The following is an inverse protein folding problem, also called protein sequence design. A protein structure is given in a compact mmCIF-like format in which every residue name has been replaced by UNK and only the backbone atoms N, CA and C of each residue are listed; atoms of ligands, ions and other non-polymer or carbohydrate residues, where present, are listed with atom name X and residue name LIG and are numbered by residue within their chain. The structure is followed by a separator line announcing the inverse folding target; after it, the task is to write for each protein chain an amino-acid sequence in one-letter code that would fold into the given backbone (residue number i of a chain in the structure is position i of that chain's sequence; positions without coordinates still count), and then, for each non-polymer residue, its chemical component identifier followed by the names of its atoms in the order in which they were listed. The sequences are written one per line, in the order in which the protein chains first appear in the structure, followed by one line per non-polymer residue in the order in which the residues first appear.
data_IF_195900416780
#
_entry.id   IF_195900416780
#
_cell.length_a   1.000
_cell.length_b   1.000
_cell.length_c   1.000
_cell.angle_alpha   90.00
_cell.angle_beta   90.00
_cell.angle_gamma   90.00
#
_symmetry.space_group_name_H-M   'P 1'
#
loop_
_entity.id
_entity.type
_entity.pdbx_description
1 polymer ?
#
# COMPACT_ATOMS: atom_id res chain seq x y z
N UNK A 1 17.70 4.80 19.88
CA UNK A 1 17.75 5.15 19.27
C UNK A 1 18.02 3.94 18.33
N UNK A 2 16.87 3.41 17.49
CA UNK A 2 16.88 3.13 16.20
C UNK A 2 18.01 3.17 15.18
N UNK A 3 18.84 2.67 15.15
CA UNK A 3 19.42 2.05 13.98
C UNK A 3 18.57 2.19 12.59
N UNK A 4 18.96 3.45 12.26
CA UNK A 4 18.06 3.61 11.05
C UNK A 4 18.94 2.43 9.80
N UNK A 5 18.71 1.68 9.91
CA UNK A 5 18.89 0.49 9.02
C UNK A 5 18.63 0.77 7.59
N UNK A 6 19.73 1.94 6.59
CA UNK A 6 18.83 2.31 5.44
C UNK A 6 18.63 0.90 4.48
N UNK A 7 17.24 0.19 4.81
CA UNK A 7 17.01 -1.02 4.04
C UNK A 7 16.81 -0.15 2.75
N UNK A 8 17.80 -0.92 1.98
CA UNK A 8 18.10 -0.33 0.31
C UNK A 8 17.43 -1.50 -0.63
N UNK A 9 16.67 -0.95 -1.30
CA UNK A 9 15.64 -1.59 -2.27
C UNK A 9 16.05 -1.03 -3.44
N UNK A 10 15.83 -1.70 -4.53
CA UNK A 10 16.16 -0.63 -5.96
C UNK A 10 14.86 -0.75 -6.74
N UNK A 11 13.94 -0.47 -6.98
CA UNK A 11 12.74 -1.33 -7.77
C UNK A 11 12.85 -0.65 -8.93
N UNK A 12 13.48 1.03 -9.13
CA UNK A 12 13.76 1.05 -10.88
C UNK A 12 14.68 0.29 -11.22
N UNK A 13 15.98 0.16 -10.65
CA UNK A 13 16.98 -1.14 -11.11
C UNK A 13 16.87 -2.13 -11.40
N UNK A 14 16.35 -2.92 -10.26
CA UNK A 14 15.85 -4.12 -10.34
C UNK A 14 14.62 -4.86 -11.01
N UNK A 15 14.08 -4.53 -11.71
CA UNK A 15 13.45 -4.99 -12.77
C UNK A 15 12.94 -6.39 -12.79
N UNK A 16 13.83 -6.88 -12.83
CA UNK A 16 14.00 -8.56 -12.85
C UNK A 16 12.87 -8.83 -11.94
N UNK A 17 12.39 -8.42 -10.59
CA UNK A 17 11.55 -8.52 -10.07
C UNK A 17 10.31 -8.31 -10.39
N UNK A 18 9.87 -7.17 -11.02
CA UNK A 18 8.84 -6.81 -11.63
C UNK A 18 8.37 -7.81 -13.06
N UNK A 19 9.27 -8.14 -13.94
CA UNK A 19 8.73 -8.64 -15.12
C UNK A 19 8.54 -10.09 -14.93
N UNK A 20 7.07 -9.98 -15.24
CA UNK A 20 6.52 -11.84 -15.33
C UNK A 20 7.56 -12.72 -16.48
N UNK A 21 7.84 -13.71 -15.58
CA UNK A 21 9.04 -14.39 -16.21
C UNK A 21 10.42 -14.33 -16.25
N UNK A 22 11.09 -13.16 -15.88
CA UNK A 22 12.38 -13.10 -15.62
C UNK A 22 12.42 -13.59 -14.45
N UNK A 23 11.84 -12.82 -13.04
CA UNK A 23 11.96 -13.66 -11.88
C UNK A 23 11.18 -15.00 -11.94
N UNK A 24 11.43 -15.69 -11.55
CA UNK A 24 10.53 -17.07 -11.33
C UNK A 24 9.50 -16.89 -10.23
N UNK A 25 8.44 -16.35 -10.59
CA UNK A 25 7.10 -16.56 -9.64
C UNK A 25 6.73 -16.64 -8.39
N UNK A 26 7.86 -17.93 -7.98
CA UNK A 26 8.42 -18.69 -7.03
C UNK A 26 9.05 -17.59 -6.07
N UNK A 27 10.27 -16.54 -6.73
CA UNK A 27 10.51 -15.75 -5.42
C UNK A 27 9.67 -14.74 -4.74
N UNK A 28 8.72 -14.36 -5.44
CA UNK A 28 7.85 -13.42 -4.60
C UNK A 28 6.76 -14.30 -3.42
N UNK A 29 6.37 -15.47 -4.02
CA UNK A 29 5.97 -16.46 -2.90
C UNK A 29 6.67 -17.59 -1.48
N UNK A 30 8.43 -17.60 -1.99
CA UNK A 30 8.87 -17.92 -1.27
C UNK A 30 9.58 -16.93 -0.36
N UNK A 31 9.48 -15.36 -0.23
CA UNK A 31 9.68 -14.84 0.07
C UNK A 31 8.65 -14.23 1.24
N UNK A 32 7.48 -14.32 0.51
CA UNK A 32 5.91 -14.34 1.41
C UNK A 32 6.01 -15.73 2.16
N UNK A 33 6.38 -16.61 2.12
CA UNK A 33 6.15 -17.92 2.65
C UNK A 33 7.67 -17.89 3.97
N UNK A 34 8.52 -17.15 3.77
CA UNK A 34 9.45 -17.00 4.93
C UNK A 34 9.13 -15.55 5.90
N UNK A 35 8.36 -14.82 5.12
CA UNK A 35 7.65 -13.57 6.15
C UNK A 35 6.91 -14.17 6.85
N UNK A 36 5.57 -15.08 6.52
CA UNK A 36 4.61 -16.08 7.42
C UNK A 36 5.34 -16.59 8.22
N UNK A 37 6.08 -17.76 8.31
CA UNK A 37 6.83 -18.24 9.26
C UNK A 37 7.38 -17.79 10.31
N UNK A 38 7.98 -16.43 9.97
CA UNK A 38 8.62 -15.24 11.15
C UNK A 38 7.28 -15.19 11.83
N UNK A 39 6.60 -14.24 11.18
CA UNK A 39 5.43 -14.02 11.67
C UNK A 39 4.51 -15.03 12.44
N UNK A 40 4.74 -16.54 12.14
CA UNK A 40 4.15 -17.37 12.71
C UNK A 40 4.85 -17.71 14.39
N UNK A 41 5.95 -17.29 14.65
CA UNK A 41 7.02 -17.45 15.63
C UNK A 41 6.98 -16.25 16.29
N UNK A 42 6.71 -14.39 15.86
CA UNK A 42 6.65 -13.31 16.04
C UNK A 42 5.34 -13.24 17.36
N UNK A 43 5.27 -13.03 18.39
CA UNK A 43 4.48 -12.44 19.14
C UNK A 43 4.01 -11.68 18.62
N UNK A 44 2.21 -11.92 18.86
CA UNK A 44 1.73 -10.90 17.80
C UNK A 44 1.25 -9.36 18.69
N UNK A 45 1.11 -8.58 18.64
CA UNK A 45 1.02 -7.44 19.16
C UNK A 45 -0.31 -6.95 19.19
N UNK A 46 -0.65 -6.53 21.29
CA UNK A 46 -1.62 -6.74 21.14
C UNK A 46 -2.77 -5.65 20.73
N UNK A 47 -3.37 -5.81 20.58
CA UNK A 47 -4.75 -4.68 19.95
C UNK A 47 -4.29 -3.05 20.52
N UNK A 48 -3.93 -3.20 22.09
CA UNK A 48 -3.74 -1.76 22.79
C UNK A 48 -2.52 -1.79 22.84
N UNK A 49 -1.41 -1.89 21.64
CA UNK A 49 -0.45 -1.23 21.42
C UNK A 49 -0.07 0.41 21.68
N UNK A 50 0.77 1.05 22.03
CA UNK A 50 0.74 2.49 21.65
C UNK A 50 1.32 2.80 20.19
N UNK A 51 1.68 1.89 19.25
CA UNK A 51 2.38 1.63 17.88
C UNK A 51 0.84 2.07 17.57
N UNK A 52 -0.41 1.20 17.18
CA UNK A 52 -1.02 0.88 16.63
C UNK A 52 -1.99 2.21 17.02
N UNK A 53 -2.77 2.95 15.60
CA UNK A 53 -3.58 3.93 16.27
C UNK A 53 -4.69 3.60 16.77
N UNK A 54 -5.15 4.82 17.41
CA UNK A 54 -5.94 4.36 19.19
C UNK A 54 -7.48 3.84 18.02
N UNK A 55 -8.32 3.40 18.71
CA UNK A 55 -9.40 3.27 18.01
C UNK A 55 -10.21 4.46 17.54
N UNK A 56 -10.95 4.85 16.73
CA UNK A 56 -11.28 6.15 16.01
C UNK A 56 -12.83 5.49 16.33
N UNK A 57 -13.27 6.60 17.46
CA UNK A 57 -15.23 6.92 17.95
C UNK A 57 -15.32 7.39 16.60
N UNK A 58 -16.73 6.60 16.10
CA UNK A 58 -17.27 7.69 14.78
C UNK A 58 -18.15 8.62 15.27
N UNK A 59 -18.92 8.21 16.37
CA UNK A 59 -19.64 9.64 16.71
C UNK A 59 -19.34 10.10 17.74
N UNK A 60 -18.19 10.78 18.11
CA UNK A 60 -17.94 11.03 19.69
C UNK A 60 -18.49 12.07 20.35
N UNK A 61 -19.34 12.81 19.15
CA UNK A 61 -20.58 13.75 20.17
C UNK A 61 -21.75 13.42 19.93
N UNK A 62 -22.03 12.42 19.72
CA UNK A 62 -23.48 11.61 19.94
C UNK A 62 -23.76 10.80 20.38
N UNK A 63 -23.95 10.16 22.21
CA UNK A 63 -24.42 8.87 22.11
C UNK A 63 -25.43 8.20 21.51
N UNK A 64 -26.48 8.88 20.86
CA UNK A 64 -27.72 8.37 20.25
C UNK A 64 -27.26 7.86 18.70
N UNK A 65 -26.53 8.35 18.60
CA UNK A 65 -25.65 7.71 16.65
C UNK A 65 -24.77 6.48 17.24
N UNK A 66 -23.77 6.27 18.32
CA UNK A 66 -23.27 5.42 18.62
C UNK A 66 -23.78 4.05 19.35
N UNK A 67 -25.38 4.40 19.94
CA UNK A 67 -26.11 3.67 20.79
C UNK A 67 -26.71 2.66 19.31
N UNK A 68 -27.08 3.51 18.15
CA UNK A 68 -27.75 3.31 17.23
C UNK A 68 -26.88 2.31 16.30
N UNK A 69 -25.83 2.56 15.84
CA UNK A 69 -24.63 1.73 15.09
C UNK A 69 -24.73 0.41 15.58
N UNK A 70 -24.31 0.45 17.27
CA UNK A 70 -24.22 -0.94 18.00
C UNK A 70 -25.66 -1.66 17.88
N UNK A 71 -26.62 -1.07 17.69
CA UNK A 71 -28.06 -1.84 17.80
C UNK A 71 -28.04 -2.46 16.63
N UNK A 72 -27.29 -1.21 15.40
CA UNK A 72 -27.77 -1.73 13.89
C UNK A 72 -27.97 -3.22 13.47
N UNK A 73 -26.95 -3.71 13.87
CA UNK A 73 -27.29 -5.63 13.92
C UNK A 73 -28.33 -6.32 13.83
N UNK A 74 -29.36 -5.95 15.38
CA UNK A 74 -30.36 -6.46 15.61
C UNK A 74 -31.80 -5.19 15.30
N UNK A 75 -31.31 -4.10 15.02
CA UNK A 75 -32.79 -3.46 14.27
C UNK A 75 -32.45 -2.46 13.46
N UNK A 76 -32.15 -2.92 12.58
CA UNK A 76 -32.01 -2.00 11.51
C UNK A 76 -32.74 -0.69 11.02
N UNK A 77 -32.16 0.33 10.93
CA UNK A 77 -33.24 1.85 11.06
C UNK A 77 -34.17 1.42 9.86
N UNK A 78 -35.35 1.86 10.15
CA UNK A 78 -36.52 1.38 9.20
C UNK A 78 -36.60 2.97 8.75
N UNK A 79 -37.08 2.86 7.10
CA UNK A 79 -37.16 4.45 6.80
C UNK A 79 -38.67 5.09 7.36
N UNK A 80 -38.66 6.29 7.31
CA UNK A 80 -39.49 6.97 8.17
C UNK A 80 -41.05 6.76 7.47
N UNK A 81 -41.96 6.35 7.66
CA UNK A 81 -43.62 5.62 7.63
C UNK A 81 -43.84 7.11 6.78
N UNK A 82 -44.35 7.10 5.78
CA UNK A 82 -44.92 8.19 5.08
C UNK A 82 -46.67 7.95 5.08
N UNK A 83 -46.91 6.81 5.40
CA UNK A 83 -48.36 6.67 5.77
C UNK A 83 -49.13 7.65 6.64
N UNK A 84 -48.74 7.84 7.50
CA UNK A 84 -49.61 9.14 8.24
C UNK A 84 -49.97 10.25 7.45
N UNK A 85 -49.16 10.50 6.66
CA UNK A 85 -49.61 11.83 5.58
C UNK A 85 -50.25 11.04 4.22
N UNK A 86 -50.13 9.96 4.16
CA UNK A 86 -51.17 9.65 3.38
C UNK A 86 -53.02 9.94 3.56
N UNK A 87 -53.72 10.77 2.14
CA UNK A 87 -55.16 10.70 2.56
C UNK A 87 -55.85 10.07 3.00
N UNK A 88 -56.80 10.15 3.72
CA UNK A 88 -57.54 9.32 4.76
C UNK A 88 -58.18 8.10 3.35
N UNK A 89 -58.45 7.48 4.47
CA UNK A 89 -59.47 6.08 3.51
C UNK A 89 -60.28 5.71 4.57
N UNK A 90 -61.29 5.55 4.29
CA UNK A 90 -62.62 4.93 5.71
C UNK A 90 -63.81 4.23 4.77
N UNK A 91 -63.76 2.57 5.22
CA UNK A 91 -64.78 2.17 4.07
C UNK A 91 -66.41 2.27 5.35
N UNK A 92 -66.95 1.98 3.91
CA UNK A 92 -68.79 1.94 4.14
C UNK A 92 -69.71 1.32 5.21
N UNK A 93 -69.59 1.78 6.21
CA UNK A 93 -69.60 0.84 7.85
C UNK A 93 -68.70 0.73 8.47
N UNK A 94 -67.56 1.60 8.36
CA UNK A 94 -66.93 1.75 9.67
C UNK A 94 -67.07 2.20 10.87
N UNK A 95 -66.41 1.76 11.63
CA UNK A 95 -66.49 2.04 13.31
C UNK A 95 -66.33 3.75 13.98
N UNK A 96 -67.30 4.30 14.44
CA UNK A 96 -66.98 5.63 15.15
C UNK A 96 -65.27 5.88 15.27
N UNK A 97 -64.61 5.19 15.62
CA UNK A 97 -63.19 4.93 16.08
C UNK A 97 -61.96 5.47 14.44
N UNK A 98 -62.51 4.10 13.80
CA UNK A 98 -61.87 4.23 12.52
C UNK A 98 -62.13 5.26 11.87
N UNK A 99 -63.42 6.14 12.11
CA UNK A 99 -64.31 7.34 11.76
C UNK A 99 -62.98 8.54 12.18
N UNK A 100 -62.99 8.35 13.71
CA UNK A 100 -62.61 9.81 14.23
C UNK A 100 -60.74 9.69 13.86
N UNK A 101 -60.25 8.36 13.94
CA UNK A 101 -58.38 8.13 13.02
C UNK A 101 -58.78 8.83 11.92
N UNK A 102 -59.17 8.76 10.77
CA UNK A 102 -59.21 8.79 9.84
C UNK A 102 -59.31 10.67 9.64
N UNK A 103 -60.55 10.89 10.22
CA UNK A 103 -60.19 12.50 10.52
C UNK A 103 -59.14 13.37 11.15
N UNK A 104 -58.64 12.32 12.16
CA UNK A 104 -57.33 13.58 12.21
C UNK A 104 -56.33 13.33 11.64
N UNK A 105 -56.15 12.12 10.95
CA UNK A 105 -55.13 11.95 9.53
C UNK A 105 -55.57 12.54 8.51
N UNK A 106 -56.79 13.26 8.16
CA UNK A 106 -57.20 14.35 7.41
C UNK A 106 -56.63 15.65 7.54
N UNK A 107 -56.67 16.07 8.98
CA UNK A 107 -56.60 17.03 9.78
C UNK A 107 -54.79 17.13 9.53
N UNK A 108 -53.77 16.41 9.85
CA UNK A 108 -52.63 16.16 9.95
C UNK A 108 -52.26 16.09 8.61
N UNK A 109 -52.91 15.60 7.12
CA UNK A 109 -52.65 15.72 5.93
C UNK A 109 -52.77 17.30 5.19
N UNK A 110 -54.10 18.06 5.80
CA UNK A 110 -54.26 19.35 5.64
C UNK A 110 -53.37 19.99 5.96
N UNK A 111 -52.60 20.04 7.12
CA UNK A 111 -51.74 21.13 7.95
C UNK A 111 -50.18 21.07 6.88
N UNK A 112 -49.80 19.88 6.67
CA UNK A 112 -48.65 19.28 5.72
C UNK A 112 -48.72 19.47 4.33
N UNK A 113 -49.93 19.94 3.70
CA UNK A 113 -50.25 20.48 2.67
C UNK A 113 -49.96 21.95 2.48
N UNK A 114 -50.69 22.48 3.81
CA UNK A 114 -50.49 24.07 3.95
C UNK A 114 -49.11 24.66 4.15
N UNK A 115 -48.19 24.03 4.54
CA UNK A 115 -46.81 24.45 5.02
C UNK A 115 -46.10 23.36 3.62
N UNK A 116 -46.70 22.68 2.82
CA UNK A 116 -45.94 22.69 1.67
C UNK A 116 -45.86 23.29 0.60
N UNK A 117 -47.21 24.09 0.77
CA UNK A 117 -47.36 24.76 -0.07
C UNK A 117 -47.37 26.75 0.36
N UNK A 118 -46.38 26.41 1.08
CA UNK A 118 -45.62 27.57 1.54
C UNK A 118 -44.24 27.45 1.38
N UNK A 119 -43.99 26.35 1.87
CA UNK A 119 -42.42 25.96 1.24
C UNK A 119 -42.30 26.33 -0.20
N UNK A 120 -43.11 25.60 -1.05
CA UNK A 120 -43.12 25.66 -2.37
C UNK A 120 -42.98 27.28 -3.24
N UNK A 121 -43.98 28.26 -2.30
CA UNK A 121 -43.92 29.51 -2.78
C UNK A 121 -42.23 30.02 -2.16
N UNK A 122 -41.81 29.99 -1.07
CA UNK A 122 -40.53 29.92 -0.96
C UNK A 122 -39.60 29.49 -1.80
N UNK A 123 -39.43 28.41 -2.47
CA UNK A 123 -38.62 27.40 -2.79
C UNK A 123 -38.79 28.21 -4.83
N UNK A 124 -40.27 28.81 -5.01
CA UNK A 124 -40.64 28.75 -6.53
C UNK A 124 -39.58 30.36 -6.71
N UNK A 125 -39.63 31.18 -5.21
CA UNK A 125 -39.48 32.94 -5.29
C UNK A 125 -37.57 32.82 -5.15
N UNK A 126 -37.02 32.04 -4.01
CA UNK A 126 -35.65 31.90 -3.89
C UNK A 126 -34.77 31.26 -4.50
N UNK A 127 -35.51 29.93 -4.86
CA UNK A 127 -34.83 28.41 -5.05
C UNK A 127 -33.95 28.79 -6.48
N UNK A 128 -34.15 29.36 -7.66
CA UNK A 128 -33.54 29.38 -8.85
C UNK A 128 -32.63 30.16 -8.71
N UNK A 129 -32.30 31.03 -8.12
CA UNK A 129 -31.57 31.98 -7.46
C UNK A 129 -29.84 31.54 -6.51
N UNK A 130 -30.73 30.90 -5.48
CA UNK A 130 -30.13 29.80 -4.66
C UNK A 130 -29.54 28.68 -5.34
N UNK A 131 -30.19 28.26 -6.15
CA UNK A 131 -29.27 26.94 -7.28
C UNK A 131 -28.07 27.48 -7.82
N UNK A 132 -28.06 28.81 -8.61
CA UNK A 132 -27.45 29.33 -9.46
C UNK A 132 -26.21 29.49 -8.17
N UNK A 133 -26.20 30.31 -7.14
CA UNK A 133 -25.13 30.72 -6.07
C UNK A 133 -24.20 29.35 -5.88
N UNK A 134 -25.18 28.14 -5.59
CA UNK A 134 -24.51 27.31 -4.81
C UNK A 134 -23.59 26.29 -5.93
N UNK A 135 -23.86 26.04 -7.07
CA UNK A 135 -23.63 25.80 -8.43
C UNK A 135 -22.37 26.74 -9.11
N UNK A 136 -21.94 27.94 -8.38
CA UNK A 136 -21.13 28.65 -9.04
C UNK A 136 -20.07 28.25 -7.33
N UNK A 137 -20.52 28.08 -6.11
CA UNK A 137 -19.67 27.64 -4.96
C UNK A 137 -19.30 26.33 -5.28
N UNK A 138 -19.77 25.45 -5.78
CA UNK A 138 -19.35 24.35 -6.15
C UNK A 138 -18.35 24.09 -7.35
N UNK A 139 -18.72 24.81 -8.38
CA UNK A 139 -17.62 24.81 -9.63
C UNK A 139 -16.31 25.37 -8.81
N UNK A 140 -16.38 26.82 -7.89
CA UNK A 140 -15.19 27.10 -7.16
C UNK A 140 -14.43 26.27 -6.48
N UNK A 141 -15.06 25.43 -5.42
CA UNK A 141 -14.35 24.77 -5.18
C UNK A 141 -13.75 23.12 -5.27
N UNK A 142 -14.76 22.70 -6.63
CA UNK A 142 -14.14 21.98 -8.10
C UNK A 142 -12.75 22.34 -8.34
N UNK A 143 -12.83 23.61 -8.83
CA UNK A 143 -11.63 23.85 -9.61
C UNK A 143 -10.05 24.15 -8.52
N UNK A 144 -10.50 24.44 -7.03
CA UNK A 144 -9.59 24.57 -6.12
C UNK A 144 -9.06 23.15 -6.13
N UNK A 145 -9.96 22.12 -5.94
CA UNK A 145 -9.58 20.78 -5.39
C UNK A 145 -8.66 20.01 -6.93
N UNK A 146 -8.78 20.94 -8.05
CA UNK A 146 -7.96 20.12 -9.32
C UNK A 146 -7.04 20.79 -9.54
N UNK A 147 -6.91 22.09 -8.51
CA UNK A 147 -5.32 22.52 -9.14
C UNK A 147 -4.50 21.63 -7.65
N UNK A 148 -4.93 21.77 -6.71
CA UNK A 148 -4.67 21.12 -5.14
C UNK A 148 -3.84 19.84 -5.56
N UNK A 149 -4.98 18.84 -6.45
CA UNK A 149 -5.17 17.77 -7.37
C UNK A 149 -3.74 17.41 -8.13
N UNK A 150 -3.47 18.88 -9.03
CA UNK A 150 -2.55 18.56 -9.78
C UNK A 150 -1.35 19.21 -9.32
N UNK A 151 -1.16 19.75 -8.75
CA UNK A 151 0.29 19.69 -8.00
C UNK A 151 0.75 18.95 -6.88
N UNK A 152 -0.01 18.04 -6.54
CA UNK A 152 0.24 16.53 -5.90
C UNK A 152 0.44 16.10 -6.61
N UNK A 153 0.19 15.33 -7.80
CA UNK A 153 0.61 14.92 -8.98
C UNK A 153 2.05 15.29 -9.40
N UNK A 154 2.13 16.52 -9.48
CA UNK A 154 3.34 16.97 -9.77
C UNK A 154 4.28 16.89 -9.13
N UNK A 155 4.14 17.06 -7.78
CA UNK A 155 5.48 16.31 -6.50
C UNK A 155 5.38 15.02 -6.67
N UNK A 156 4.32 14.05 -6.67
CA UNK A 156 4.80 12.51 -7.03
C UNK A 156 5.40 12.06 -8.21
N UNK A 157 5.41 12.89 -9.35
CA UNK A 157 5.78 12.79 -10.12
C UNK A 157 7.85 13.29 -10.30
N UNK A 158 7.82 14.25 -9.69
CA UNK A 158 9.15 14.90 -8.93
C UNK A 158 10.22 14.30 -8.05
N UNK A 159 9.02 13.59 -7.36
CA UNK A 159 9.79 12.71 -6.42
C UNK A 159 10.29 10.89 -7.00
N UNK A 160 9.24 10.80 -7.54
CA UNK A 160 9.30 9.48 -8.49
C UNK A 160 10.27 9.68 -9.20
N UNK A 161 10.75 10.82 -10.16
CA UNK A 161 11.33 11.00 -11.20
C UNK A 161 13.00 11.33 -10.28
N UNK A 162 13.44 11.65 -8.95
CA UNK A 162 14.49 12.12 -8.16
C UNK A 162 14.50 10.62 -7.42
N UNK A 163 14.06 9.75 -7.28
CA UNK A 163 14.12 8.36 -6.75
C UNK A 163 14.73 7.50 -8.26
N UNK A 164 13.77 7.57 -9.56
CA UNK A 164 14.55 6.97 -10.50
C UNK A 164 16.10 6.93 -10.97
N UNK A 165 16.39 8.32 -10.80
CA UNK A 165 17.62 9.07 -11.06
C UNK A 165 18.62 8.14 -10.32
N UNK A 166 18.67 8.49 -8.83
CA UNK A 166 19.12 8.05 -7.95
C UNK A 166 19.36 6.58 -7.81
N UNK A 167 18.42 5.43 -7.91
CA UNK A 167 18.46 4.25 -7.87
C UNK A 167 18.95 3.53 -9.48
N UNK A 168 18.47 4.17 -10.27
CA UNK A 168 19.65 4.26 -12.02
C UNK A 168 21.41 4.36 -12.21
N UNK A 169 21.46 5.71 -11.19
CA UNK A 169 22.95 5.85 -11.14
C UNK A 169 23.67 4.69 -9.92
N UNK A 170 22.89 4.73 -8.77
CA UNK A 170 23.21 3.73 -7.51
C UNK A 170 23.35 2.43 -8.28
N UNK A 171 22.74 1.93 -9.13
CA UNK A 171 22.72 0.28 -9.55
C UNK A 171 23.98 0.25 -10.69
N UNK A 172 24.06 1.74 -11.55
CA UNK A 172 25.49 0.98 -12.38
C UNK A 172 26.70 1.51 -11.42
N UNK A 173 26.83 1.98 -10.72
CA UNK A 173 27.69 1.87 -9.60
C UNK A 173 28.21 0.88 -8.99
N UNK A 174 26.99 -0.27 -8.48
CA UNK A 174 26.45 -1.53 -7.94
C UNK A 174 27.58 -2.46 -9.06
N UNK A 175 26.84 -2.07 -10.18
CA UNK A 175 27.32 -3.21 -11.55
C UNK A 175 28.68 -3.26 -11.57
N UNK A 176 29.24 -1.92 -11.27
CA UNK A 176 30.92 -1.52 -11.30
C UNK A 176 31.45 -2.12 -10.26
N UNK A 177 30.82 -2.41 -9.28
CA UNK A 177 31.89 -3.33 -8.04
C UNK A 177 31.85 -4.16 -7.97
N UNK A 178 30.57 -4.88 -8.51
CA UNK A 178 30.27 -6.25 -8.96
C UNK A 178 31.39 -6.77 -9.87
N UNK A 179 31.61 -6.10 -10.93
CA UNK A 179 32.91 -6.70 -12.12
C UNK A 179 33.75 -6.63 -11.28
N UNK A 180 34.03 -5.63 -10.94
CA UNK A 180 35.80 -5.53 -9.91
C UNK A 180 36.11 -6.27 -9.27
N UNK A 181 35.06 -7.03 -8.17
CA UNK A 181 35.02 -7.71 -7.71
C UNK A 181 35.03 -9.54 -7.90
N UNK A 182 34.31 -9.47 -9.52
CA UNK A 182 34.58 -10.73 -9.80
C UNK A 182 35.80 -10.90 -10.59
N UNK A 183 36.20 -9.86 -11.51
CA UNK A 183 38.44 -9.37 -11.70
C UNK A 183 38.85 -9.82 -10.89
N UNK A 184 38.49 -9.54 -9.72
CA UNK A 184 39.08 -9.30 -8.67
C UNK A 184 39.85 -10.95 -8.15
N UNK A 185 38.52 -11.79 -7.94
CA UNK A 185 38.59 -13.39 -7.67
C UNK A 185 38.88 -13.95 -8.87
N UNK A 186 38.79 -13.54 -10.03
CA UNK A 186 38.96 -14.22 -11.08
C UNK A 186 40.85 -14.24 -10.79
N UNK A 187 41.66 -12.74 -10.78
CA UNK A 187 42.53 -12.89 -11.13
C UNK A 187 43.34 -13.50 -9.49
N UNK A 188 43.09 -13.77 -8.41
CA UNK A 188 43.28 -14.54 -7.32
C UNK A 188 43.58 -16.06 -7.78
N UNK A 189 42.54 -16.63 -8.13
CA UNK A 189 42.42 -17.50 -8.81
C UNK A 189 43.54 -18.04 -10.08
N UNK A 190 43.42 -16.96 -10.74
CA UNK A 190 44.45 -17.32 -11.22
C UNK A 190 45.73 -17.29 -11.38
N UNK A 191 46.55 -16.73 -10.24
CA UNK A 191 47.35 -16.53 -9.15
C UNK A 191 47.59 -17.48 -8.63
N UNK A 192 46.86 -18.02 -8.18
CA UNK A 192 46.72 -19.42 -6.96
C UNK A 192 47.42 -20.56 -8.20
N UNK A 193 46.80 -20.23 -9.48
CA UNK A 193 47.09 -21.55 -10.17
C UNK A 193 48.21 -21.76 -10.79
N UNK A 194 48.90 -20.42 -10.81
CA UNK A 194 50.33 -20.16 -11.03
C UNK A 194 51.49 -20.57 -10.30
N UNK A 195 50.92 -19.82 -9.29
CA UNK A 195 51.72 -20.45 -8.28
C UNK A 195 52.19 -22.21 -8.24
N UNK A 196 50.86 -22.64 -7.92
CA UNK A 196 50.57 -23.88 -8.24
C UNK A 196 51.61 -24.67 -9.08
N UNK A 197 51.45 -24.09 -10.37
CA UNK A 197 51.99 -24.52 -11.59
C UNK A 197 53.39 -24.35 -11.33
N UNK A 198 54.20 -23.49 -10.96
CA UNK A 198 55.66 -23.08 -10.93
C UNK A 198 56.05 -23.70 -9.55
N UNK A 199 55.21 -23.96 -8.81
CA UNK A 199 55.77 -24.79 -7.48
C UNK A 199 55.92 -26.58 -8.15
N UNK A 200 55.07 -27.23 -8.44
CA UNK A 200 55.16 -28.14 -9.69
C UNK A 200 56.89 -27.85 -10.55
N UNK A 201 56.75 -27.06 -10.98
CA UNK A 201 58.23 -27.07 -12.01
C UNK A 201 58.94 -26.82 -10.89
N UNK A 202 59.34 -26.21 -9.95
CA UNK A 202 60.53 -25.91 -8.97
C UNK A 202 60.71 -27.19 -8.97
N UNK A 203 59.36 -27.94 -8.28
CA UNK A 203 60.07 -29.30 -7.81
C UNK A 203 60.37 -30.37 -8.93
N UNK A 204 59.91 -30.02 -9.87
CA UNK A 204 60.80 -31.13 -11.04
C UNK A 204 62.17 -30.90 -11.27
N UNK A 205 62.40 -29.50 -11.76
CA UNK A 205 63.26 -29.33 -11.24
C UNK A 205 64.52 -29.66 -10.20
N UNK A 206 64.54 -29.32 -9.16
CA UNK A 206 64.74 -29.60 -7.76
C UNK A 206 64.99 -31.53 -7.88
N UNK A 207 64.43 -31.97 -8.23
CA UNK A 207 64.03 -33.93 -8.52
C UNK A 207 65.26 -33.76 -9.72
N UNK A 208 65.39 -33.31 -11.17
CA UNK A 208 66.66 -33.35 -11.80
C UNK A 208 67.72 -33.21 -11.46
N UNK A 209 68.41 -31.92 -10.74
CA UNK A 209 69.29 -31.28 -10.23
C UNK A 209 69.78 -32.58 -8.98
N UNK A 210 69.19 -33.18 -8.16
CA UNK A 210 69.39 -34.47 -7.21
C UNK A 210 69.80 -35.39 -8.39
N UNK A 211 69.12 -36.00 -9.20
CA UNK A 211 69.23 -37.49 -10.21
C UNK A 211 70.64 -36.88 -11.25
N UNK A 212 70.85 -35.49 -11.26
CA UNK A 212 72.28 -35.28 -11.96
C UNK A 212 73.20 -35.38 -11.69
N UNK A 213 73.26 -34.71 -9.78
CA UNK A 213 74.10 -34.58 -8.86
C UNK A 213 74.62 -35.92 -8.60
N UNK A 214 73.39 -36.65 -8.56
CA UNK A 214 73.80 -38.62 -8.61
C UNK A 214 74.77 -39.12 -9.62
N UNK A 215 74.36 -38.74 -10.69
CA UNK A 215 75.19 -38.88 -11.97
C UNK A 215 76.41 -38.85 -11.99
N UNK A 216 76.49 -37.14 -11.71
CA UNK A 216 78.08 -36.65 -11.31
C UNK A 216 79.05 -37.41 -10.68
N UNK A 217 78.23 -37.23 -9.16
CA UNK A 217 79.03 -38.33 -7.94
C UNK A 217 79.28 -39.85 -8.51
N UNK A 218 78.73 -40.55 -9.54
CA UNK A 218 79.29 -41.69 -9.77
C UNK A 218 80.31 -41.91 -11.04
N UNK A 219 79.93 -40.97 -11.70
CA UNK A 219 81.02 -40.44 -12.77
C UNK A 219 82.63 -39.83 -11.76
N UNK A 220 82.62 -39.33 -10.96
CA UNK A 220 83.52 -38.66 -10.41
C UNK A 220 84.04 -39.72 -9.47
N UNK A 221 83.51 -40.58 -9.20
CA UNK A 221 83.81 -41.84 -8.41
C UNK A 221 84.33 -43.41 -9.28
N UNK A 222 84.48 -42.80 -10.83
CA UNK A 222 84.57 -44.03 -11.64
C UNK A 222 86.16 -43.76 -12.32
N UNK A 223 86.66 -42.48 -11.96
CA UNK A 223 88.34 -42.06 -12.35
C UNK A 223 88.96 -42.28 -11.12
#
# INVERSE_FOLDING_TARGET
MASSSNIDALPYYDKQVEVPGEFPASAKAAAQALIEAELRQTPQIASDDPRLPPDVAVFPKSAGLTQLLENYESHPIRGIDASKYAPPSAAEGASLEDLVAAERQGRIGEGHMDLRNDNISVLSNYGPNAYLVRNYQLNSQLTELNSVLGDLKEQVTEVNRKRRVFQEDTGVHLGKLESRWQDLISSTVQLEMACRAMDGEVKGLRRKEEELRTEVADLEAQQ
#
